data_IF_372499955174
#
_entry.id   IF_372499955174
#
_cell.length_a   1.000
_cell.length_b   1.000
_cell.length_c   1.000
_cell.angle_alpha   90.00
_cell.angle_beta   90.00
_cell.angle_gamma   90.00
#
_symmetry.space_group_name_H-M   'P 1'
#
loop_
_entity.id
_entity.type
_entity.pdbx_description
1 polymer ?
#
# COMPACT_ATOMS: atom_id res chain seq x y z
N UNK A 1 -17.81 -6.04 -54.06
CA UNK A 1 -17.82 -7.45 -53.03
C UNK A 1 -16.99 -7.06 -51.59
N UNK A 2 -16.21 -6.16 -51.82
CA UNK A 2 -14.82 -6.13 -51.27
C UNK A 2 -15.09 -5.12 -50.08
N UNK A 3 -15.80 -3.95 -50.05
CA UNK A 3 -16.33 -3.22 -49.20
C UNK A 3 -17.59 -3.76 -47.49
N UNK A 4 -17.49 -5.50 -47.56
CA UNK A 4 -18.27 -5.73 -46.59
C UNK A 4 -18.20 -6.45 -45.99
N UNK A 5 -16.42 -6.71 -45.84
CA UNK A 5 -15.54 -7.20 -44.95
C UNK A 5 -14.95 -6.31 -43.95
N UNK A 6 -14.92 -4.74 -44.18
CA UNK A 6 -14.59 -3.77 -43.29
C UNK A 6 -15.83 -3.43 -42.25
N UNK A 7 -16.59 -3.99 -41.58
CA UNK A 7 -17.43 -3.54 -40.74
C UNK A 7 -16.65 -4.30 -39.18
N UNK A 8 -16.44 -2.97 -38.34
CA UNK A 8 -15.95 -3.32 -37.27
C UNK A 8 -16.89 -3.99 -36.32
N UNK A 9 -16.33 -5.19 -35.54
CA UNK A 9 -17.11 -6.20 -34.67
C UNK A 9 -17.73 -5.13 -33.65
N UNK A 10 -18.88 -5.83 -33.02
CA UNK A 10 -19.34 -5.43 -31.76
C UNK A 10 -18.40 -5.22 -30.51
N UNK A 11 -16.98 -6.08 -30.57
CA UNK A 11 -15.90 -5.93 -30.10
C UNK A 11 -14.91 -5.05 -30.24
N UNK A 12 -14.77 -4.42 -31.01
CA UNK A 12 -14.49 -3.16 -31.53
C UNK A 12 -15.07 -2.45 -31.41
N UNK A 13 -16.00 -2.24 -31.62
CA UNK A 13 -17.43 -0.95 -31.13
C UNK A 13 -16.98 -0.56 -29.85
N UNK A 14 -17.20 -1.85 -28.85
CA UNK A 14 -16.97 -1.70 -27.26
C UNK A 14 -15.98 -0.97 -26.97
N UNK A 15 -14.51 -1.77 -27.64
CA UNK A 15 -13.41 -1.58 -27.34
C UNK A 15 -13.22 0.44 -27.76
N UNK A 16 -13.59 0.82 -28.82
CA UNK A 16 -13.45 2.42 -29.02
C UNK A 16 -14.45 3.48 -27.75
N UNK A 17 -16.07 2.63 -27.39
CA UNK A 17 -16.14 3.27 -26.45
C UNK A 17 -15.66 2.72 -25.04
N UNK A 18 -14.57 2.05 -24.65
CA UNK A 18 -14.21 2.22 -23.40
C UNK A 18 -12.17 3.12 -23.56
N UNK A 19 -11.92 2.97 -24.53
CA UNK A 19 -11.42 4.33 -24.79
C UNK A 19 -11.46 5.33 -24.54
N UNK A 20 -12.72 6.15 -25.33
CA UNK A 20 -13.58 7.49 -24.97
C UNK A 20 -13.89 7.41 -23.57
N UNK A 21 -14.27 6.60 -22.21
CA UNK A 21 -13.96 6.91 -21.08
C UNK A 21 -13.43 7.10 -20.28
N UNK A 22 -11.65 6.17 -20.88
CA UNK A 22 -10.07 5.85 -20.35
C UNK A 22 -9.96 7.50 -20.68
N UNK A 23 -10.09 8.36 -21.59
CA UNK A 23 -8.87 9.17 -22.55
C UNK A 23 -9.22 10.40 -21.43
N UNK A 24 -10.59 10.93 -20.96
CA UNK A 24 -10.26 11.93 -19.49
C UNK A 24 -8.91 11.90 -18.52
N UNK A 25 -9.21 10.68 -18.38
CA UNK A 25 -8.48 10.15 -17.33
C UNK A 25 -7.17 10.11 -17.65
N UNK A 26 -6.80 9.42 -18.70
CA UNK A 26 -4.92 9.46 -19.10
C UNK A 26 -5.21 10.99 -19.43
N UNK A 27 -5.83 11.83 -20.26
CA UNK A 27 -5.31 13.65 -20.73
C UNK A 27 -4.85 14.03 -19.10
N UNK A 28 -5.75 14.29 -18.18
CA UNK A 28 -5.38 14.39 -16.76
C UNK A 28 -3.99 13.65 -16.05
N UNK A 29 -4.29 12.29 -16.32
CA UNK A 29 -3.17 12.16 -15.69
C UNK A 29 -1.48 12.40 -16.10
N UNK A 30 -1.81 12.60 -17.62
CA UNK A 30 -0.74 12.68 -18.19
C UNK A 30 -0.34 14.49 -17.98
N UNK A 31 -1.22 15.27 -18.54
CA UNK A 31 -1.45 16.86 -18.12
C UNK A 31 -0.46 16.51 -16.70
N UNK A 32 -1.03 16.25 -15.48
CA UNK A 32 -0.46 16.14 -14.36
C UNK A 32 0.55 15.82 -13.87
N UNK A 33 1.00 14.58 -14.26
CA UNK A 33 2.54 14.15 -14.24
C UNK A 33 3.38 14.31 -15.34
N UNK A 34 3.58 14.86 -16.47
CA UNK A 34 4.63 14.92 -17.58
C UNK A 34 4.60 16.84 -17.49
N UNK A 35 3.47 17.32 -17.12
CA UNK A 35 3.27 19.03 -16.95
C UNK A 35 4.60 19.74 -16.28
N UNK A 36 4.44 19.02 -14.86
CA UNK A 36 5.61 19.52 -14.02
C UNK A 36 6.66 19.08 -14.58
N UNK A 37 7.11 17.86 -14.75
CA UNK A 37 8.70 17.16 -15.80
C UNK A 37 9.21 17.93 -16.64
N UNK A 38 8.10 18.43 -17.34
CA UNK A 38 8.58 19.53 -18.50
C UNK A 38 8.86 20.55 -18.26
N UNK A 39 7.96 20.94 -17.08
CA UNK A 39 8.61 22.38 -16.79
C UNK A 39 9.25 22.47 -15.56
N UNK A 40 9.69 21.35 -15.19
CA UNK A 40 11.16 21.14 -14.25
C UNK A 40 12.43 21.45 -15.20
N UNK A 41 12.25 20.32 -15.83
CA UNK A 41 13.17 20.33 -17.14
C UNK A 41 13.19 21.18 -17.84
N UNK A 42 12.61 22.01 -18.07
CA UNK A 42 12.65 23.89 -18.94
C UNK A 42 13.26 25.08 -18.00
N UNK A 43 12.72 24.68 -17.19
CA UNK A 43 13.12 25.60 -16.00
C UNK A 43 14.66 25.19 -14.86
N UNK A 44 15.31 24.24 -15.44
CA UNK A 44 16.64 23.74 -15.16
C UNK A 44 17.78 24.52 -15.70
N UNK A 45 17.28 24.64 -17.04
CA UNK A 45 18.19 25.84 -18.25
C UNK A 45 17.89 27.08 -17.69
N UNK A 46 16.87 27.46 -16.48
CA UNK A 46 17.33 29.26 -16.72
C UNK A 46 17.38 29.14 -14.74
N UNK A 47 17.92 30.35 -14.82
CA UNK A 47 18.61 30.98 -13.38
C UNK A 47 17.02 31.62 -12.96
N UNK A 48 16.47 30.79 -11.88
CA UNK A 48 15.44 31.00 -11.33
C UNK A 48 15.06 30.72 -10.42
N UNK A 49 14.33 32.19 -9.23
CA UNK A 49 14.45 32.31 -8.12
C UNK A 49 13.44 32.65 -7.39
N UNK A 50 12.59 31.79 -6.66
CA UNK A 50 11.52 32.01 -6.47
C UNK A 50 10.62 32.88 -6.04
N UNK A 51 11.28 33.90 -5.63
CA UNK A 51 10.64 35.15 -4.62
C UNK A 51 11.68 36.23 -5.55
N UNK A 52 11.38 36.07 -7.08
CA UNK A 52 12.37 36.79 -8.29
C UNK A 52 10.78 37.74 -8.98
N UNK A 53 10.75 38.65 -9.35
CA UNK A 53 9.69 39.20 -10.09
C UNK A 53 10.20 39.40 -11.14
N UNK A 54 11.36 39.21 -11.15
CA UNK A 54 12.27 39.20 -13.17
C UNK A 54 12.32 38.12 -13.29
N UNK A 55 11.64 38.19 -14.75
CA UNK A 55 11.99 37.13 -15.36
C UNK A 55 13.38 36.03 -15.47
N UNK A 56 13.02 34.98 -15.22
CA UNK A 56 14.55 34.07 -15.30
C UNK A 56 15.15 34.11 -16.66
N UNK A 57 16.32 34.31 -16.63
CA UNK A 57 17.56 34.50 -17.50
C UNK A 57 18.12 32.87 -17.74
N UNK A 58 18.14 33.37 -19.47
CA UNK A 58 18.60 31.78 -19.70
C UNK A 58 19.72 31.04 -19.86
N UNK A 59 20.48 29.95 -18.61
CA UNK A 59 21.77 29.97 -18.76
C UNK A 59 22.20 28.65 -19.27
N UNK A 60 21.37 27.99 -19.58
CA UNK A 60 21.94 27.04 -20.50
C UNK A 60 22.31 25.92 -19.70
N UNK A 61 23.43 25.35 -19.24
CA UNK A 61 23.80 24.20 -18.42
C UNK A 61 24.59 24.40 -17.24
N UNK A 62 24.68 25.55 -16.64
CA UNK A 62 25.41 26.45 -15.66
C UNK A 62 24.89 25.40 -14.15
N UNK A 63 23.63 25.35 -14.12
CA UNK A 63 23.36 24.52 -13.04
C UNK A 63 24.02 23.49 -12.95
N UNK A 64 23.43 22.68 -14.22
CA UNK A 64 24.39 20.80 -14.37
C UNK A 64 26.08 21.08 -13.53
N UNK A 65 26.58 22.75 -14.38
CA UNK A 65 28.07 22.19 -13.87
C UNK A 65 28.27 22.70 -12.69
N UNK A 66 27.60 23.73 -12.20
CA UNK A 66 27.35 24.42 -10.65
C UNK A 66 27.70 22.69 -10.07
N UNK A 67 26.37 22.12 -10.18
CA UNK A 67 26.21 20.85 -9.31
C UNK A 67 27.17 19.81 -9.16
N UNK A 68 27.22 19.20 -10.23
CA UNK A 68 28.54 18.52 -10.74
C UNK A 68 30.19 18.77 -9.99
N UNK A 69 30.29 19.82 -9.36
CA UNK A 69 31.48 20.66 -9.18
C UNK A 69 30.85 20.73 -7.60
N UNK A 70 30.19 20.80 -7.07
CA UNK A 70 29.37 20.78 -5.57
C UNK A 70 29.80 19.77 -4.95
N UNK A 71 30.40 19.67 -3.68
CA UNK A 71 31.07 18.41 -2.85
C UNK A 71 29.48 18.08 -2.08
N UNK A 72 28.81 19.00 -1.71
CA UNK A 72 27.63 18.46 -0.64
C UNK A 72 26.30 17.93 -1.81
N UNK A 73 26.24 17.93 -3.63
CA UNK A 73 25.79 17.17 -4.66
C UNK A 73 26.27 15.77 -4.25
N UNK A 74 27.94 15.28 -4.74
CA UNK A 74 27.99 14.19 -4.23
C UNK A 74 28.28 13.87 -3.12
N UNK A 75 28.23 14.48 -1.81
CA UNK A 75 28.14 13.67 -0.82
C UNK A 75 26.46 13.26 -0.82
N UNK A 76 25.40 13.58 -1.14
CA UNK A 76 23.97 13.81 -1.28
C UNK A 76 24.13 12.11 -2.00
N UNK A 77 24.30 12.17 -3.41
CA UNK A 77 24.75 11.31 -4.38
C UNK A 77 25.49 9.96 -3.58
N UNK A 78 26.17 9.84 -2.92
CA UNK A 78 27.02 8.76 -2.71
C UNK A 78 26.51 7.99 -1.53
N UNK A 79 25.53 8.72 -0.18
CA UNK A 79 24.94 8.80 0.74
C UNK A 79 23.57 7.89 -0.03
N UNK A 80 22.92 8.29 -0.76
CA UNK A 80 21.70 7.96 -1.23
C UNK A 80 22.02 6.20 -1.92
N UNK A 81 23.23 6.05 -3.10
CA UNK A 81 23.83 5.32 -3.50
C UNK A 81 24.34 3.71 -2.40
N UNK A 82 24.44 4.83 -1.45
CA UNK A 82 24.86 3.62 -0.55
C UNK A 82 24.08 3.11 0.40
N UNK A 83 23.17 3.75 0.70
CA UNK A 83 21.44 3.29 1.60
C UNK A 83 21.26 2.16 0.03
N UNK A 84 20.50 2.65 -0.87
CA UNK A 84 19.95 1.92 -1.75
C UNK A 84 20.99 0.54 -1.84
N UNK A 85 22.02 0.48 -2.52
CA UNK A 85 22.95 -0.84 -2.54
C UNK A 85 22.93 -1.59 -0.86
N UNK A 86 23.10 -0.69 -0.11
CA UNK A 86 23.08 -1.29 1.66
C UNK A 86 21.58 -1.73 1.63
N UNK A 87 20.58 -1.40 0.98
CA UNK A 87 19.22 -1.49 1.56
C UNK A 87 18.90 -2.88 0.30
N UNK A 88 18.83 -2.63 -0.78
CA UNK A 88 18.30 -3.45 -1.89
C UNK A 88 18.92 -4.58 -2.28
N UNK A 89 20.57 -5.12 -1.99
CA UNK A 89 20.99 -6.13 -2.12
C UNK A 89 20.61 -7.27 -1.41
N UNK A 90 21.10 -6.66 0.61
CA UNK A 90 20.61 -7.66 1.17
C UNK A 90 18.81 -7.65 1.65
N UNK A 91 18.07 -6.93 1.04
CA UNK A 91 16.85 -7.32 0.79
C UNK A 91 16.26 -8.59 0.04
N UNK A 92 17.01 -8.59 -1.33
CA UNK A 92 16.63 -9.78 -2.63
C UNK A 92 17.23 -10.34 -1.87
N UNK A 93 18.38 -10.84 -1.32
CA UNK A 93 19.16 -11.76 -0.61
C UNK A 93 18.45 -12.79 0.13
N UNK A 94 18.02 -11.53 1.35
CA UNK A 94 17.50 -12.28 2.79
C UNK A 94 16.01 -13.11 2.49
N UNK A 95 15.45 -11.82 1.16
CA UNK A 95 13.81 -12.86 0.60
C UNK A 95 14.19 -14.03 -0.06
N UNK A 96 15.10 -14.09 -0.91
CA UNK A 96 15.31 -15.39 -1.17
C UNK A 96 16.01 -16.15 -0.18
N UNK A 97 16.25 -16.38 0.75
CA UNK A 97 16.05 -17.06 1.77
C UNK A 97 15.55 -17.10 2.35
N UNK A 98 14.58 -16.43 2.81
CA UNK A 98 13.31 -16.67 3.49
C UNK A 98 12.28 -17.37 2.70
N UNK A 99 12.24 -17.19 1.25
CA UNK A 99 11.45 -17.80 0.42
C UNK A 99 11.35 -19.34 0.50
N UNK A 100 12.91 -19.53 0.07
CA UNK A 100 13.55 -21.30 0.56
C UNK A 100 12.97 -22.03 1.55
N UNK A 101 13.25 -20.60 2.76
CA UNK A 101 13.00 -21.74 4.27
C UNK A 101 11.26 -21.83 4.18
N UNK A 102 10.69 -20.98 3.82
CA UNK A 102 8.94 -20.70 3.62
C UNK A 102 8.67 -21.60 3.53
N UNK A 103 9.33 -22.83 2.10
CA UNK A 103 8.66 -23.53 1.21
C UNK A 103 9.25 -25.03 1.59
N UNK A 104 10.18 -25.11 2.67
CA UNK A 104 10.89 -26.48 3.09
C UNK A 104 9.96 -26.55 4.48
N UNK A 105 8.93 -25.88 5.37
CA UNK A 105 8.44 -25.59 6.47
C UNK A 105 7.30 -25.97 6.72
N UNK A 106 6.64 -26.53 7.41
CA UNK A 106 5.38 -26.76 8.15
C UNK A 106 4.50 -24.85 7.32
N UNK A 107 3.66 -25.15 6.33
CA UNK A 107 3.22 -24.45 4.96
C UNK A 107 2.10 -23.56 5.81
N UNK A 108 1.06 -23.65 6.59
CA UNK A 108 0.32 -23.38 7.81
C UNK A 108 0.86 -21.60 8.38
N UNK A 109 2.15 -22.33 9.09
CA UNK A 109 3.00 -21.30 10.03
C UNK A 109 3.72 -20.10 8.82
N UNK A 110 4.23 -20.69 7.95
CA UNK A 110 4.81 -20.33 7.17
C UNK A 110 3.61 -18.78 6.02
N UNK A 111 2.50 -19.04 6.04
CA UNK A 111 1.66 -18.13 5.47
C UNK A 111 1.26 -17.48 6.61
N UNK A 112 1.59 -17.27 7.59
CA UNK A 112 0.85 -16.59 8.84
C UNK A 112 2.47 -15.69 8.83
N UNK A 113 3.50 -16.13 9.14
CA UNK A 113 4.83 -15.35 8.95
C UNK A 113 4.63 -13.99 8.03
N UNK A 114 4.48 -14.75 6.82
CA UNK A 114 4.20 -13.87 5.34
C UNK A 114 3.37 -12.92 5.39
N UNK A 115 2.03 -13.15 5.67
CA UNK A 115 1.13 -12.33 6.33
C UNK A 115 1.57 -11.17 7.08
N UNK A 116 1.99 -11.39 8.79
CA UNK A 116 2.30 -10.98 9.61
C UNK A 116 3.54 -9.55 8.90
N UNK A 117 4.08 -10.30 8.57
CA UNK A 117 5.44 -9.26 7.98
C UNK A 117 5.10 -8.47 6.92
N UNK A 118 4.13 -8.84 5.93
CA UNK A 118 3.79 -8.24 4.90
C UNK A 118 3.15 -6.98 4.68
N UNK A 119 1.93 -6.93 6.25
CA UNK A 119 1.04 -6.04 6.81
C UNK A 119 2.03 -5.42 8.21
N UNK A 120 2.51 -5.63 8.66
CA UNK A 120 3.51 -5.28 9.76
C UNK A 120 3.84 -3.22 10.21
N UNK A 121 4.33 -3.34 8.56
CA UNK A 121 4.94 -2.10 8.70
C UNK A 121 4.15 -1.09 8.06
N UNK A 122 3.15 -1.10 7.28
CA UNK A 122 1.62 -0.86 6.90
C UNK A 122 0.88 -0.30 8.54
N UNK A 123 0.49 -1.08 8.70
CA UNK A 123 0.02 -0.85 10.41
C UNK A 123 0.78 0.14 11.28
N UNK A 124 1.72 -0.52 11.27
CA UNK A 124 2.86 0.63 11.97
C UNK A 124 2.90 2.21 11.61
N UNK A 125 2.80 2.60 9.91
CA UNK A 125 2.56 3.97 9.53
C UNK A 125 1.16 4.40 10.37
N UNK A 126 0.22 3.84 10.12
CA UNK A 126 -0.89 4.06 10.51
C UNK A 126 -0.95 4.49 11.98
N UNK A 127 -0.27 3.63 12.90
CA UNK A 127 -0.41 3.94 13.90
C UNK A 127 0.39 5.14 14.48
N UNK A 128 2.17 5.49 14.21
CA UNK A 128 2.47 6.78 13.85
C UNK A 128 1.70 8.06 13.38
N UNK A 129 0.90 7.76 12.44
CA UNK A 129 0.23 9.21 11.84
C UNK A 129 -0.78 8.95 13.18
N UNK A 130 -1.75 8.03 14.02
CA UNK A 130 -2.60 8.38 15.20
C UNK A 130 -1.41 9.01 16.25
N UNK A 131 -0.66 8.54 16.39
CA UNK A 131 0.40 8.80 17.68
C UNK A 131 0.72 10.34 17.56
N UNK A 132 0.91 10.92 16.41
CA UNK A 132 1.06 12.84 15.93
C UNK A 132 0.15 13.39 15.98
N UNK A 133 -1.19 12.40 16.01
CA UNK A 133 -2.28 13.83 16.30
C UNK A 133 -2.23 13.78 17.74
N UNK A 134 -2.20 12.90 19.20
CA UNK A 134 -2.03 13.46 20.21
C UNK A 134 -1.02 14.52 20.79
N UNK A 135 -1.76 15.33 21.32
CA UNK A 135 -0.84 16.87 21.77
C UNK A 135 0.08 16.36 22.61
N UNK A 136 1.15 16.99 22.42
CA UNK A 136 2.59 16.65 23.22
C UNK A 136 1.94 17.18 25.06
N UNK A 137 1.08 18.38 25.00
CA UNK A 137 0.58 18.71 26.59
C UNK A 137 -0.10 17.84 27.02
N UNK A 138 -0.85 16.78 26.24
CA UNK A 138 -1.61 15.60 27.83
C UNK A 138 -0.70 15.15 27.80
N UNK A 139 0.60 14.45 27.57
CA UNK A 139 1.62 14.06 28.12
C UNK A 139 2.76 14.59 28.99
N UNK A 140 2.45 15.81 29.09
CA UNK A 140 3.04 16.75 29.80
C UNK A 140 2.50 16.90 31.15
N UNK A 141 1.24 17.37 30.95
CA UNK A 141 0.04 16.97 32.61
C UNK A 141 0.41 15.80 33.24
N UNK A 142 -0.03 14.47 32.00
CA UNK A 142 0.06 13.64 33.44
C UNK A 142 1.79 13.51 33.98
N UNK A 143 2.47 13.64 33.36
CA UNK A 143 3.93 13.82 33.89
C UNK A 143 4.08 14.49 35.23
N UNK A 144 3.30 15.75 34.55
CA UNK A 144 3.20 16.92 36.56
C UNK A 144 2.37 15.86 37.71
N UNK A 145 1.12 15.28 36.94
CA UNK A 145 0.73 14.96 37.80
C UNK A 145 1.24 12.76 38.48
N UNK A 146 2.46 13.32 38.15
CA UNK A 146 3.16 11.86 38.10
C UNK A 146 3.06 10.09 37.94
N UNK A 147 2.43 10.65 36.63
CA UNK A 147 1.80 9.34 35.34
C UNK A 147 3.63 8.69 35.15
N UNK A 148 3.32 7.65 35.24
CA UNK A 148 4.70 6.50 35.02
C UNK A 148 4.36 6.38 33.39
N UNK A 149 5.21 6.02 32.74
CA UNK A 149 5.18 6.02 31.35
C UNK A 149 4.46 4.74 30.90
N UNK A 150 3.86 3.98 31.93
CA UNK A 150 3.28 2.68 31.53
C UNK A 150 1.50 3.08 31.70
N UNK A 151 1.67 4.14 32.75
CA UNK A 151 0.16 4.50 33.17
C UNK A 151 -0.34 5.39 32.04
N UNK A 152 0.84 5.88 31.61
CA UNK A 152 0.65 7.33 30.19
C UNK A 152 0.17 6.82 29.08
N UNK A 153 1.20 5.42 28.12
CA UNK A 153 1.11 4.83 27.92
C UNK A 153 -0.89 3.82 27.98
N UNK A 154 -1.29 3.25 28.90
CA UNK A 154 -2.47 2.84 29.20
C UNK A 154 -3.63 3.46 29.24
N UNK A 155 -3.38 4.46 29.88
CA UNK A 155 -4.96 5.47 30.17
C UNK A 155 -4.68 6.80 29.32
N UNK A 156 -3.95 7.59 29.09
CA UNK A 156 -3.81 8.37 27.94
C UNK A 156 -3.66 7.77 26.14
N UNK A 157 -2.40 7.48 25.86
CA UNK A 157 -2.37 7.06 24.59
C UNK A 157 -3.17 6.01 23.96
N UNK A 158 -3.76 5.13 24.50
CA UNK A 158 -4.31 3.67 24.19
C UNK A 158 -5.67 4.42 23.49
N UNK A 159 -6.21 4.85 24.79
CA UNK A 159 -7.48 5.50 24.88
C UNK A 159 -8.03 6.31 23.74
N UNK A 160 -6.88 7.41 23.25
CA UNK A 160 -7.21 8.34 22.67
C UNK A 160 -6.84 7.51 20.98
N UNK A 161 -5.77 6.69 21.37
CA UNK A 161 -5.78 6.13 19.68
C UNK A 161 -7.09 5.40 19.39
N UNK A 162 -8.28 5.05 20.38
CA UNK A 162 -9.15 3.97 19.95
C UNK A 162 -9.55 4.04 18.54
N UNK A 163 -9.79 5.05 17.93
CA UNK A 163 -10.11 5.38 16.27
C UNK A 163 -9.62 5.47 15.25
N UNK A 164 -8.15 4.86 15.77
CA UNK A 164 -7.27 4.43 14.85
C UNK A 164 -6.57 2.66 14.94
N UNK A 165 -6.63 3.09 16.51
CA UNK A 165 -6.50 0.96 16.32
C UNK A 165 -7.87 0.41 16.07
N UNK A 166 -8.91 1.03 15.93
CA UNK A 166 -10.15 0.28 15.45
C UNK A 166 -10.09 0.17 13.75
N UNK A 167 -9.54 1.31 13.37
CA UNK A 167 -8.89 1.20 12.02
C UNK A 167 -8.06 0.28 11.45
N UNK A 168 -6.99 -0.12 12.51
CA UNK A 168 -6.07 -0.76 12.12
C UNK A 168 -6.74 -2.76 12.54
N UNK A 169 -7.51 -2.14 13.41
CA UNK A 169 -8.04 -4.26 13.63
C UNK A 169 -9.43 -4.64 12.59
N UNK A 170 -10.19 -3.23 11.99
CA UNK A 170 -11.13 -3.87 10.82
C UNK A 170 -9.88 -4.15 9.75
N UNK A 171 -9.05 -3.61 9.15
CA UNK A 171 -8.10 -3.33 8.38
C UNK A 171 -7.11 -4.99 8.10
N UNK A 172 -6.61 -4.94 8.96
CA UNK A 172 -6.00 -6.22 9.69
C UNK A 172 -6.83 -7.20 9.45
N UNK A 173 -8.15 -7.69 10.15
CA UNK A 173 -9.15 -8.39 10.07
C UNK A 173 -9.48 -8.92 8.88
N UNK A 174 -9.65 -7.62 7.66
CA UNK A 174 -9.88 -7.82 6.36
C UNK A 174 -8.93 -8.37 5.65
N UNK A 175 -7.51 -8.23 5.88
CA UNK A 175 -6.24 -8.50 5.11
C UNK A 175 -6.32 -9.99 4.84
N UNK A 176 -6.78 -10.76 6.71
CA UNK A 176 -6.90 -12.07 6.82
C UNK A 176 -7.48 -12.58 6.38
N UNK A 177 -8.61 -12.29 6.66
CA UNK A 177 -9.93 -13.16 5.66
C UNK A 177 -9.77 -13.18 4.70
N UNK A 178 -9.29 -12.22 3.52
CA UNK A 178 -9.36 -12.38 2.65
C UNK A 178 -8.28 -13.25 2.05
N UNK A 179 -6.74 -13.92 2.31
CA UNK A 179 -5.75 -13.82 2.18
C UNK A 179 -5.74 -15.35 1.18
N UNK A 180 -5.31 -14.99 -0.33
CA UNK A 180 -5.33 -15.96 -1.17
C UNK A 180 -4.05 -16.25 -1.98
N UNK A 181 -3.30 -15.29 -2.10
CA UNK A 181 -2.78 -15.52 -3.44
C UNK A 181 -1.16 -16.42 -3.05
N UNK A 182 -0.42 -16.04 -1.31
CA UNK A 182 0.14 -16.90 -1.17
C UNK A 182 -0.25 -18.74 -0.68
N UNK A 183 -1.42 -19.14 -0.36
CA UNK A 183 -1.83 -20.33 -0.22
C UNK A 183 -2.24 -20.90 -1.60
N UNK A 184 -2.27 -20.19 -2.73
CA UNK A 184 -2.51 -20.61 -4.51
C UNK A 184 -1.48 -20.54 -4.75
N UNK A 185 -0.09 -19.72 -4.75
CA UNK A 185 1.40 -20.39 -4.78
C UNK A 185 2.11 -21.54 -4.25
N UNK A 186 1.67 -21.36 -2.99
CA UNK A 186 2.25 -22.76 -2.63
C UNK A 186 1.40 -23.78 -3.13
N UNK A 187 -0.21 -24.00 -3.31
CA UNK A 187 -0.57 -25.32 -3.92
C UNK A 187 -0.26 -25.23 -5.67
N UNK A 188 0.13 -24.39 -5.81
CA UNK A 188 1.00 -24.36 -7.13
C UNK A 188 2.47 -24.90 -7.52
N UNK A 189 3.01 -24.60 -6.44
CA UNK A 189 4.03 -25.18 -6.17
C UNK A 189 4.84 -26.67 -5.53
N UNK A 190 2.93 -27.61 -5.52
CA UNK A 190 3.17 -28.73 -5.00
C UNK A 190 2.71 -29.11 -3.81
N UNK A 191 2.28 -28.15 -2.93
CA UNK A 191 1.60 -28.17 -1.23
C UNK A 191 0.33 -28.99 -1.89
N UNK A 192 0.06 -29.64 -0.83
CA UNK A 192 -1.15 -30.56 -0.38
C UNK A 192 -2.45 -28.90 0.10
N UNK A 193 -3.61 -29.54 -0.53
CA UNK A 193 -4.98 -28.63 0.39
C UNK A 193 -5.12 -28.37 1.47
N UNK A 194 -4.88 -29.44 2.50
CA UNK A 194 -4.79 -29.29 3.29
C UNK A 194 -3.54 -28.91 4.09
N UNK A 195 -2.92 -28.21 4.98
CA UNK A 195 -3.56 -27.36 5.98
C UNK A 195 -3.71 -26.34 5.72
N UNK A 196 -3.54 -25.99 4.06
CA UNK A 196 -3.40 -24.02 4.15
C UNK A 196 -4.76 -24.00 2.86
N UNK A 197 -5.84 -24.88 3.32
CA UNK A 197 -7.14 -24.89 2.57
C UNK A 197 -8.04 -23.59 3.63
N UNK A 198 -7.40 -22.05 2.88
CA UNK A 198 -8.47 -21.06 3.19
C UNK A 198 -9.84 -21.25 2.57
N UNK A 199 -10.91 -20.54 2.77
CA UNK A 199 -12.16 -20.26 2.33
C UNK A 199 -11.81 -19.62 0.74
N UNK A 200 -10.74 -18.27 0.75
CA UNK A 200 -10.91 -17.83 -0.55
C UNK A 200 -10.16 -18.62 -1.87
N UNK A 201 -9.43 -20.03 -0.96
CA UNK A 201 -8.39 -21.02 -1.55
C UNK A 201 -9.98 -22.26 -1.85
N UNK A 202 -10.76 -22.29 -1.23
CA UNK A 202 -11.94 -23.57 -1.42
C UNK A 202 -12.33 -22.31 -2.92
N UNK A 203 -13.09 -21.42 -2.67
CA UNK A 203 -13.46 -21.00 -3.42
C UNK A 203 -12.93 -20.72 -4.81
N UNK A 204 -11.90 -20.41 -5.13
CA UNK A 204 -10.88 -20.66 -6.29
C UNK A 204 -11.07 -22.02 -6.90
N UNK A 205 -10.60 -23.12 -6.25
CA UNK A 205 -10.77 -24.35 -6.37
C UNK A 205 -12.31 -24.78 -7.09
N UNK A 206 -13.38 -24.31 -6.10
CA UNK A 206 -14.48 -24.78 -6.70
C UNK A 206 -15.04 -24.15 -8.09
N UNK A 207 -14.58 -22.98 -8.14
CA UNK A 207 -15.39 -22.36 -9.40
C UNK A 207 -14.69 -22.64 -10.67
N UNK A 208 -13.01 -22.50 -10.35
CA UNK A 208 -12.27 -22.71 -11.64
C UNK A 208 -12.10 -24.10 -12.11
N UNK A 209 -11.72 -24.95 -11.16
CA UNK A 209 -11.54 -26.64 -11.48
C UNK A 209 -12.47 -27.28 -11.67
N UNK A 210 -13.19 -27.07 -10.44
CA UNK A 210 -14.39 -27.97 -10.71
C UNK A 210 -15.36 -27.86 -11.18
N UNK A 211 -15.51 -26.29 -11.89
CA UNK A 211 -16.28 -25.81 -12.48
C UNK A 211 -17.98 -25.50 -12.02
N UNK A 212 -17.91 -25.26 -10.85
CA UNK A 212 -18.91 -25.36 -10.10
C UNK A 212 -19.33 -23.99 -9.21
N UNK A 213 -19.79 -22.94 -10.35
CA UNK A 213 -19.61 -21.70 -9.83
C UNK A 213 -20.32 -21.32 -9.10
N UNK A 214 -21.46 -22.13 -9.19
CA UNK A 214 -23.36 -21.69 -8.63
C UNK A 214 -22.22 -22.09 -7.12
N UNK A 215 -21.76 -23.24 -6.75
CA UNK A 215 -21.32 -23.47 -4.79
C UNK A 215 -19.95 -22.53 -4.41
N UNK A 216 -19.69 -21.93 -5.11
CA UNK A 216 -18.20 -21.10 -5.08
C UNK A 216 -18.89 -19.93 -4.95
N UNK A 217 -19.77 -18.88 -5.23
CA UNK A 217 -20.92 -17.70 -5.37
C UNK A 217 -21.57 -18.22 -4.15
N UNK A 218 -21.86 -19.25 -3.49
CA UNK A 218 -22.55 -19.36 -2.13
C UNK A 218 -21.59 -18.96 -0.94
N UNK A 219 -20.42 -19.76 -1.29
CA UNK A 219 -19.07 -19.40 -0.38
C UNK A 219 -18.65 -18.34 0.06
N UNK A 220 -18.44 -17.09 -1.65
CA UNK A 220 -18.49 -15.99 -1.10
C UNK A 220 -18.98 -15.42 -0.75
N UNK A 221 -20.72 -15.36 -0.85
CA UNK A 221 -21.83 -14.71 -0.04
C UNK A 221 -21.76 -15.13 1.68
N UNK A 222 -21.34 -16.20 1.56
CA UNK A 222 -20.78 -16.42 3.38
C UNK A 222 -19.92 -15.72 3.79
N UNK A 223 -19.00 -15.87 3.15
CA UNK A 223 -17.23 -15.21 3.70
C UNK A 223 -17.74 -13.59 3.40
N UNK A 224 -18.46 -12.91 2.84
CA UNK A 224 -19.25 -11.61 3.03
C UNK A 224 -19.67 -11.41 4.51
N UNK A 225 -20.91 -12.16 4.38
CA UNK A 225 -21.27 -11.99 5.37
C UNK A 225 -20.64 -12.10 7.03
N UNK A 226 -19.58 -13.98 6.93
CA UNK A 226 -18.73 -13.19 8.00
C UNK A 226 -17.80 -12.24 8.06
N UNK A 227 -17.08 -11.40 7.45
CA UNK A 227 -16.41 -10.42 7.23
C UNK A 227 -17.57 -8.92 7.59
N UNK A 228 -18.69 -9.13 6.71
CA UNK A 228 -19.73 -8.16 7.63
C UNK A 228 -20.20 -7.94 9.03
N UNK A 229 -20.08 -9.30 9.87
CA UNK A 229 -20.75 -9.19 11.25
C UNK A 229 -19.82 -8.90 11.73
N UNK A 230 -17.95 -9.49 11.53
CA UNK A 230 -16.85 -8.69 12.73
C UNK A 230 -16.89 -7.38 12.03
N UNK A 231 -16.93 -6.59 11.23
CA UNK A 231 -16.87 -5.46 10.87
C UNK A 231 -17.77 -4.94 11.96
N UNK A 232 -19.16 -5.21 11.63
CA UNK A 232 -20.38 -4.52 12.56
C UNK A 232 -19.71 -4.73 14.37
N UNK A 233 -19.35 -5.93 14.76
CA UNK A 233 -18.96 -5.99 16.11
C UNK A 233 -17.46 -5.63 16.75
N UNK A 234 -16.93 -4.97 15.62
CA UNK A 234 -15.99 -4.14 15.92
C UNK A 234 -16.00 -2.79 16.37
N UNK A 235 -16.97 -2.37 15.01
CA UNK A 235 -17.58 -0.95 14.99
C UNK A 235 -18.53 -0.94 16.56
N UNK A 236 -19.25 -1.41 16.46
CA UNK A 236 -19.86 -1.80 18.22
C UNK A 236 -19.48 -1.33 19.26
N UNK A 237 -18.22 -2.55 19.34
CA UNK A 237 -17.10 -2.52 20.75
C UNK A 237 -16.42 -1.14 21.16
N UNK A 238 -16.12 -0.42 19.70
CA UNK A 238 -16.01 1.29 19.31
C UNK A 238 -16.71 2.23 19.33
N UNK A 239 -17.49 2.69 19.99
CA UNK A 239 -18.34 3.84 20.31
C UNK A 239 -17.27 5.03 20.83
N UNK A 240 -17.07 6.05 20.41
CA UNK A 240 -16.12 7.04 19.96
C UNK A 240 -16.92 8.15 20.30
N UNK A 241 -16.91 8.28 21.58
CA UNK A 241 -17.28 9.87 22.10
C UNK A 241 -15.66 10.74 21.15
N UNK A 242 -16.45 11.66 20.73
CA UNK A 242 -15.41 12.95 19.73
C UNK A 242 -14.46 13.53 21.25
N UNK A 243 -13.85 13.21 21.30
CA UNK A 243 -12.51 13.64 22.66
C UNK A 243 -11.99 14.61 21.48
N UNK A 244 -12.86 16.46 21.41
CA UNK A 244 -12.15 17.22 21.28
C UNK A 244 -10.91 17.85 22.40
N UNK A 245 -9.75 17.97 21.94
CA UNK A 245 -8.10 18.46 22.72
C UNK A 245 -9.00 20.02 22.91
#
# INVERSE_FOLDING_TARGET
MILYLLKPGIEQKKARWGLIFVIPSIIFFSLFSFYPIFTAFYTSFFNKKLLSLKPPDFIGFQNYTYLLKSPDFWNSMRATAAFTIGTFIPIVILSLILANFIISRKRLISTMVVYGWKYLGYFTIIFIVGLTTIPQSTHEAALIDGASKWQDFLYITLPLLKPTTLLVSVMSMLQCLKTFSTQYLFTQGGAPLAPINVITLNIYHTAIRDHRIGRASAMSIILFFIMLIFTWLQFRVSHSEEVSY
#
